data_IF_806434010518
#
_entry.id   IF_806434010518
#
_cell.length_a   1.000
_cell.length_b   1.000
_cell.length_c   1.000
_cell.angle_alpha   90.00
_cell.angle_beta   90.00
_cell.angle_gamma   90.00
#
_symmetry.space_group_name_H-M   'P 1'
#
loop_
_entity.id
_entity.type
_entity.pdbx_description
1 polymer ?
#
# COMPACT_ATOMS: atom_id res chain seq x y z
N UNK A 1 9.56 -11.48 -13.32
CA UNK A 1 9.30 -9.77 -12.35
C UNK A 1 8.66 -8.82 -12.66
N UNK A 2 8.04 -8.69 -11.52
CA UNK A 2 6.92 -7.59 -11.40
C UNK A 2 7.46 -6.27 -11.77
N UNK A 3 7.22 -5.87 -13.27
CA UNK A 3 7.49 -4.22 -13.12
C UNK A 3 6.97 -3.29 -12.60
N UNK A 4 8.47 -2.39 -11.83
CA UNK A 4 7.71 -0.97 -10.96
C UNK A 4 7.41 -0.23 -11.84
N UNK A 5 5.90 0.25 -11.55
CA UNK A 5 5.49 1.48 -12.38
C UNK A 5 6.16 2.91 -11.92
N UNK A 6 5.88 2.75 -10.61
CA UNK A 6 5.89 4.07 -9.32
C UNK A 6 6.26 3.56 -8.68
N UNK A 7 7.11 4.08 -7.54
CA UNK A 7 7.33 4.28 -6.01
C UNK A 7 7.90 5.40 -5.70
N UNK A 8 6.87 6.29 -4.38
CA UNK A 8 7.15 7.13 -3.59
C UNK A 8 6.75 7.24 -1.98
N UNK A 9 7.66 7.78 -1.39
CA UNK A 9 7.50 7.96 0.44
C UNK A 9 6.25 8.08 0.50
N UNK A 10 5.56 7.98 1.28
CA UNK A 10 4.32 8.07 1.69
C UNK A 10 3.28 7.11 3.04
N UNK A 11 3.05 7.86 3.86
CA UNK A 11 2.52 7.45 5.18
C UNK A 11 0.84 6.77 4.55
N UNK A 12 0.06 6.43 5.42
CA UNK A 12 -1.52 5.84 5.93
C UNK A 12 -2.05 6.56 6.22
N UNK A 13 -3.54 6.62 6.42
CA UNK A 13 -4.35 7.41 7.44
C UNK A 13 -5.46 6.55 7.26
N UNK A 14 -6.16 6.30 8.02
CA UNK A 14 -7.55 5.64 8.36
C UNK A 14 -8.48 6.53 8.59
N UNK A 15 -9.86 6.29 8.05
CA UNK A 15 -10.79 6.58 9.14
C UNK A 15 -11.44 6.31 10.43
N UNK A 16 -11.69 7.36 11.31
CA UNK A 16 -12.23 6.74 12.52
C UNK A 16 -13.69 6.01 12.69
N UNK A 17 -14.00 5.37 13.47
CA UNK A 17 -15.67 4.08 12.69
C UNK A 17 -16.88 5.11 13.13
N UNK A 18 -17.48 5.35 12.61
CA UNK A 18 -18.43 6.14 12.91
C UNK A 18 -18.30 7.95 12.92
N UNK A 19 -17.42 8.23 12.31
CA UNK A 19 -17.02 9.81 12.18
C UNK A 19 -16.41 10.03 10.92
N UNK A 20 -16.61 11.80 10.88
CA UNK A 20 -15.96 12.27 9.33
C UNK A 20 -14.30 12.60 9.60
N UNK A 21 -13.54 12.01 10.81
CA UNK A 21 -12.42 11.96 11.34
C UNK A 21 -11.67 11.41 10.22
N UNK A 22 -10.10 11.51 9.67
CA UNK A 22 -9.03 10.88 9.57
C UNK A 22 -7.87 10.84 10.43
N UNK A 23 -7.20 9.93 10.81
CA UNK A 23 -6.15 9.83 11.52
C UNK A 23 -5.26 9.22 11.25
N UNK A 24 -3.77 10.26 11.02
CA UNK A 24 -2.88 9.50 10.16
C UNK A 24 -2.00 8.89 10.75
N UNK A 25 -1.20 7.68 10.28
CA UNK A 25 -0.54 7.04 10.93
C UNK A 25 0.82 7.21 11.03
N UNK A 26 1.92 7.28 11.90
CA UNK A 26 3.30 7.99 11.74
C UNK A 26 4.14 6.78 11.31
N UNK A 27 3.57 5.37 10.97
CA UNK A 27 4.69 4.51 9.89
C UNK A 27 5.49 5.13 9.36
N UNK A 28 6.37 5.40 8.88
CA UNK A 28 7.16 5.54 7.53
C UNK A 28 6.59 4.63 6.37
N UNK A 29 5.88 4.73 5.02
CA UNK A 29 5.98 3.63 4.20
C UNK A 29 6.14 4.12 2.67
N UNK A 30 5.79 3.33 1.79
CA UNK A 30 6.30 3.67 0.19
C UNK A 30 4.74 3.21 -0.23
N UNK A 31 4.07 4.25 -1.03
CA UNK A 31 3.30 2.89 -2.41
C UNK A 31 4.46 2.75 -3.38
N UNK A 32 3.80 2.00 -3.97
CA UNK A 32 4.68 0.84 -4.76
C UNK A 32 3.65 0.02 -5.86
N UNK A 33 3.38 0.70 -7.20
CA UNK A 33 2.47 0.35 -7.96
C UNK A 33 3.47 -0.49 -9.01
N UNK A 34 3.48 -1.89 -9.48
CA UNK A 34 3.77 -2.82 -10.04
C UNK A 34 2.47 -3.29 -11.53
N UNK A 35 3.29 -3.69 -12.04
CA UNK A 35 2.26 -4.68 -13.04
C UNK A 35 2.75 -6.26 -12.82
N UNK A 36 1.84 -6.62 -12.24
CA UNK A 36 1.83 -8.40 -11.61
C UNK A 36 1.90 -8.99 -13.14
N UNK A 37 2.69 -10.16 -12.47
CA UNK A 37 2.87 -11.61 -13.72
C UNK A 37 1.35 -11.99 -14.31
N UNK A 38 0.23 -11.73 -13.39
CA UNK A 38 -0.92 -11.88 -13.85
C UNK A 38 -1.96 -10.81 -15.04
N UNK A 39 -0.96 -10.28 -15.50
CA UNK A 39 -1.15 -8.40 -16.34
C UNK A 39 -2.42 -7.97 -15.61
N UNK A 40 -2.33 -7.58 -14.17
CA UNK A 40 -3.10 -6.51 -13.06
C UNK A 40 -2.14 -5.83 -12.77
N UNK A 41 -2.28 -4.65 -12.10
CA UNK A 41 -1.98 -3.62 -11.82
C UNK A 41 -2.11 -4.27 -10.44
N UNK A 42 -1.08 -4.03 -9.35
CA UNK A 42 -0.94 -4.12 -8.22
C UNK A 42 -0.67 -3.20 -7.19
N UNK A 43 -1.18 -2.69 -6.37
CA UNK A 43 -1.16 -1.42 -5.70
C UNK A 43 -0.79 -2.00 -4.06
N UNK A 44 0.60 -1.83 -3.33
CA UNK A 44 0.69 -1.69 -2.54
C UNK A 44 1.32 -0.54 -1.43
N UNK A 45 1.23 -0.24 -0.06
CA UNK A 45 1.60 0.43 0.89
C UNK A 45 3.24 -1.41 1.42
N UNK A 46 3.79 -0.31 1.52
CA UNK A 46 5.61 -1.13 2.26
C UNK A 46 5.61 -0.04 3.26
N UNK A 47 5.74 -1.01 4.56
CA UNK A 47 6.24 -0.23 5.60
C UNK A 47 7.82 -0.55 5.40
N UNK A 48 8.41 0.45 5.51
CA UNK A 48 9.56 1.04 5.29
C UNK A 48 10.46 0.86 6.72
N UNK A 49 9.72 0.40 7.80
CA UNK A 49 10.57 0.51 9.26
C UNK A 49 10.86 -1.39 9.25
N UNK A 50 9.57 -1.67 9.15
CA UNK A 50 9.74 -3.72 8.72
C UNK A 50 10.26 -4.15 7.65
N UNK A 51 10.20 -3.47 6.48
CA UNK A 51 10.63 -3.81 4.98
C UNK A 51 8.90 -4.52 4.71
N UNK A 52 8.27 -5.19 5.25
CA UNK A 52 7.13 -5.88 5.12
C UNK A 52 5.99 -5.18 4.06
N UNK A 53 5.41 -5.17 3.00
CA UNK A 53 4.20 -5.36 2.46
C UNK A 53 2.24 -5.41 3.16
N UNK A 54 2.65 -4.31 4.07
CA UNK A 54 1.23 -4.87 4.99
C UNK A 54 -0.09 -4.72 4.42
N UNK A 55 0.01 -4.22 2.77
CA UNK A 55 -1.28 -4.03 2.19
C UNK A 55 -1.34 -3.61 1.07
N UNK A 56 -1.79 -4.85 0.44
CA UNK A 56 -1.67 -5.00 -1.55
C UNK A 56 -3.31 -5.36 -2.00
N UNK A 57 -3.23 -4.40 -3.11
CA UNK A 57 -4.37 -4.76 -4.13
C UNK A 57 -4.34 -5.03 -5.11
N UNK A 58 -4.82 -5.87 -6.01
CA UNK A 58 -6.24 -6.73 -5.70
C UNK A 58 -5.90 -7.20 -4.40
N UNK A 59 -6.78 -7.84 -3.22
CA UNK A 59 -6.15 -8.85 -2.20
C UNK A 59 -6.55 -9.65 -3.00
N UNK A 60 -5.07 -10.89 -2.46
CA UNK A 60 -4.96 -12.30 -3.22
C UNK A 60 -7.05 -12.94 -3.42
N UNK A 61 -7.44 -13.01 -3.99
CA UNK A 61 -9.03 -13.70 -4.31
C UNK A 61 -8.81 -15.43 -3.80
N UNK A 62 -8.84 -15.43 -2.31
CA UNK A 62 -8.67 -16.82 -1.47
C UNK A 62 -9.96 -17.73 -2.47
#
# INVERSE_FOLDING_TARGET
MAETLLAFKAGRAFRRPGTNFVDPRPEKGAIVLTNGEDGLLHFSWKNRTSGVIEEMYPRNLA
#
